data_IF_668732951005
#
_entry.id   IF_668732951005
#
_cell.length_a   1.000
_cell.length_b   1.000
_cell.length_c   1.000
_cell.angle_alpha   90.00
_cell.angle_beta   90.00
_cell.angle_gamma   90.00
#
_symmetry.space_group_name_H-M   'P 1'
#
loop_
_entity.id
_entity.type
_entity.pdbx_description
1 polymer ?
#
# COMPACT_ATOMS: atom_id res chain seq x y z
N UNK A 1 -47.16 34.55 -9.29
CA UNK A 1 -45.67 35.00 -7.98
C UNK A 1 -44.63 33.65 -8.68
N UNK A 2 -43.35 33.75 -9.38
CA UNK A 2 -42.47 33.12 -9.68
C UNK A 2 -41.76 32.22 -8.30
N UNK A 3 -42.27 30.89 -8.13
CA UNK A 3 -41.22 30.40 -6.87
C UNK A 3 -40.04 29.59 -7.83
N UNK A 4 -38.84 30.77 -7.61
CA UNK A 4 -37.25 30.15 -7.54
C UNK A 4 -37.41 29.41 -6.42
N UNK A 5 -37.39 28.00 -7.05
CA UNK A 5 -36.85 27.07 -5.81
C UNK A 5 -35.19 26.98 -6.45
N UNK A 6 -34.23 27.75 -5.74
CA UNK A 6 -32.63 27.46 -5.64
C UNK A 6 -32.63 26.17 -5.54
N UNK A 7 -31.55 25.90 -6.92
CA UNK A 7 -30.76 24.75 -7.10
C UNK A 7 -29.80 24.51 -5.75
N UNK A 8 -30.13 23.33 -5.16
CA UNK A 8 -29.23 23.19 -4.32
C UNK A 8 -28.18 22.56 -4.78
N UNK A 9 -27.11 23.61 -4.05
CA UNK A 9 -25.69 23.37 -4.14
C UNK A 9 -25.01 22.01 -5.37
N UNK A 10 -24.48 22.37 -6.21
CA UNK A 10 -23.42 22.09 -6.63
C UNK A 10 -22.36 21.80 -6.39
N UNK A 11 -22.36 20.02 -6.10
CA UNK A 11 -20.60 19.90 -5.49
C UNK A 11 -19.77 20.07 -6.84
N UNK A 12 -19.10 20.56 -6.82
CA UNK A 12 -17.82 20.53 -7.68
C UNK A 12 -17.73 19.04 -8.19
N UNK A 13 -18.33 18.39 -9.08
CA UNK A 13 -17.61 17.27 -9.44
C UNK A 13 -15.88 16.99 -9.18
N UNK A 14 -15.46 16.59 -7.74
CA UNK A 14 -14.04 16.38 -8.08
C UNK A 14 -13.78 15.25 -9.15
N UNK A 15 -13.45 15.30 -9.84
CA UNK A 15 -13.45 14.07 -11.36
C UNK A 15 -12.62 13.41 -10.38
N UNK A 16 -13.19 11.60 -10.57
CA UNK A 16 -13.10 10.61 -10.03
C UNK A 16 -11.86 10.50 -10.43
N UNK A 17 -10.41 10.34 -8.91
CA UNK A 17 -9.50 9.82 -9.65
C UNK A 17 -9.36 8.13 -9.57
N UNK A 18 -7.97 7.90 -9.96
CA UNK A 18 -7.67 6.66 -9.91
C UNK A 18 -6.37 6.42 -9.75
N UNK A 19 -5.57 5.84 -8.50
CA UNK A 19 -4.28 5.83 -8.32
C UNK A 19 -4.09 4.69 -8.12
N UNK A 20 -3.49 4.17 -8.48
CA UNK A 20 -2.71 2.75 -8.18
C UNK A 20 -1.31 3.09 -7.52
N UNK A 21 -1.23 2.65 -5.99
CA UNK A 21 0.42 2.36 -5.40
C UNK A 21 0.42 1.32 -5.30
N UNK A 22 1.96 1.00 -6.09
CA UNK A 22 2.78 -0.45 -6.08
C UNK A 22 3.91 0.27 -5.32
N UNK A 23 3.72 -1.18 -3.91
CA UNK A 23 4.92 -1.05 -3.10
C UNK A 23 5.62 -2.02 -3.41
N UNK A 24 6.99 -2.61 -3.69
CA UNK A 24 8.07 -3.20 -3.41
C UNK A 24 8.86 -3.06 -2.08
N UNK A 25 8.88 -3.92 -1.21
CA UNK A 25 9.98 -3.79 -0.07
C UNK A 25 10.31 -4.86 0.37
N UNK A 26 11.71 -4.79 1.27
CA UNK A 26 12.37 -5.68 1.58
C UNK A 26 12.28 -5.25 3.41
N UNK A 27 12.26 -6.71 4.02
CA UNK A 27 11.72 -6.56 5.29
C UNK A 27 13.17 -7.63 5.73
N UNK A 28 13.40 -7.25 7.15
CA UNK A 28 13.80 -8.29 7.63
C UNK A 28 13.08 -9.68 8.71
N UNK A 29 11.87 -8.76 8.81
CA UNK A 29 10.69 -9.93 9.40
C UNK A 29 9.90 -9.52 8.62
N UNK A 30 9.23 -11.24 8.90
CA UNK A 30 7.90 -11.26 7.67
C UNK A 30 6.83 -11.68 8.92
N UNK A 31 5.30 -11.50 8.13
CA UNK A 31 4.39 -12.11 9.29
C UNK A 31 4.32 -13.80 8.67
N UNK A 32 3.86 -14.60 9.92
CA UNK A 32 3.78 -16.01 9.80
C UNK A 32 2.19 -16.21 9.91
N UNK A 33 2.16 -17.68 9.40
CA UNK A 33 0.75 -18.54 9.02
C UNK A 33 -0.63 -17.85 10.16
N UNK A 34 0.04 -17.81 11.21
CA UNK A 34 -0.55 -17.58 12.48
C UNK A 34 -1.10 -15.71 12.87
N UNK A 35 -0.70 -14.69 11.86
CA UNK A 35 -0.65 -14.03 11.72
C UNK A 35 -1.81 -13.24 10.88
N UNK A 36 -2.61 -14.35 10.21
CA UNK A 36 -3.16 -14.09 9.23
C UNK A 36 -4.38 -13.02 9.55
N UNK A 37 -4.72 -13.10 10.56
CA UNK A 37 -5.89 -11.93 11.29
C UNK A 37 -5.42 -10.45 11.75
N UNK A 38 -3.95 -10.55 12.01
CA UNK A 38 -3.34 -9.58 12.66
C UNK A 38 -2.77 -8.56 11.19
N UNK A 39 -2.57 -9.33 9.91
CA UNK A 39 -2.79 -8.91 8.87
C UNK A 39 -3.71 -8.53 8.05
N UNK A 40 -5.13 -8.87 8.27
CA UNK A 40 -6.48 -8.13 8.25
C UNK A 40 -6.82 -7.15 8.94
N UNK A 41 -6.47 -7.25 9.85
CA UNK A 41 -6.82 -6.15 10.99
C UNK A 41 -5.82 -4.96 10.15
N UNK A 42 -4.54 -4.85 9.83
CA UNK A 42 -4.02 -4.25 9.18
C UNK A 42 -4.29 -3.16 7.97
N UNK A 43 -4.79 -4.61 7.15
CA UNK A 43 -5.47 -3.50 5.74
C UNK A 43 -6.81 -2.86 5.87
N UNK A 44 -7.19 -3.69 7.02
CA UNK A 44 -8.57 -2.75 7.73
C UNK A 44 -8.24 -1.24 7.70
N UNK A 45 -7.05 -0.90 8.48
CA UNK A 45 -6.50 0.10 9.06
C UNK A 45 -6.16 1.08 8.08
N UNK A 46 -5.71 0.18 7.17
CA UNK A 46 -4.86 0.99 5.79
C UNK A 46 -6.25 1.39 4.63
N UNK A 47 -7.10 0.67 4.91
CA UNK A 47 -8.54 1.13 3.88
C UNK A 47 -9.34 2.50 4.91
N UNK A 48 -9.29 2.10 6.03
CA UNK A 48 -10.04 3.73 6.59
C UNK A 48 -8.53 5.08 6.46
N UNK A 49 -7.41 4.91 6.77
CA UNK A 49 -6.02 5.57 6.63
C UNK A 49 -6.34 5.69 5.13
N UNK A 50 -6.58 5.45 4.30
CA UNK A 50 -6.81 6.22 2.67
C UNK A 50 -7.79 6.50 2.23
N UNK A 51 -8.88 7.07 3.53
CA UNK A 51 -10.68 7.42 3.38
C UNK A 51 -11.19 6.44 1.98
N UNK A 52 -10.98 5.27 2.32
CA UNK A 52 -11.80 4.28 1.12
C UNK A 52 -13.08 3.28 2.05
N UNK A 53 -13.85 2.30 1.62
CA UNK A 53 -14.73 1.83 1.79
C UNK A 53 -14.47 0.38 1.74
N UNK A 54 -14.62 -0.38 2.80
CA UNK A 54 -14.35 -2.16 2.43
C UNK A 54 -15.57 -2.49 1.83
N UNK A 55 -15.49 -3.26 0.82
CA UNK A 55 -16.54 -4.03 -0.04
C UNK A 55 -16.99 -5.70 1.10
N UNK A 56 -15.70 -5.95 1.03
CA UNK A 56 -15.72 -7.46 1.61
C UNK A 56 -14.33 -7.42 2.93
N UNK A 57 -14.28 -8.26 4.09
CA UNK A 57 -13.59 -8.90 4.77
C UNK A 57 -12.52 -8.94 4.03
N UNK A 58 -10.96 -8.70 4.51
CA UNK A 58 -9.85 -9.11 3.73
C UNK A 58 -9.78 -10.52 3.64
N UNK A 59 -9.63 -11.62 2.43
CA UNK A 59 -9.14 -12.67 2.43
C UNK A 59 -7.51 -12.79 2.61
N UNK A 60 -6.92 -14.03 3.89
CA UNK A 60 -5.79 -14.20 3.32
C UNK A 60 -5.45 -15.24 3.68
N UNK A 61 -4.23 -16.11 3.00
CA UNK A 61 -4.13 -17.49 2.72
C UNK A 61 -2.39 -17.27 3.00
N UNK A 62 -2.23 -18.54 3.42
CA UNK A 62 -0.48 -18.86 3.77
C UNK A 62 -0.12 -19.74 2.39
N UNK A 63 0.82 -19.38 1.24
CA UNK A 63 1.48 -20.42 0.58
C UNK A 63 2.59 -20.92 0.99
N UNK A 64 2.46 -22.62 0.71
CA UNK A 64 3.67 -22.91 0.72
C UNK A 64 4.58 -23.64 -0.45
N UNK A 65 3.77 -23.01 -1.72
CA UNK A 65 4.62 -23.48 -2.79
C UNK A 65 4.36 -21.82 -4.20
N UNK A 66 5.18 -21.69 -4.93
CA UNK A 66 6.08 -22.15 -4.94
C UNK A 66 7.53 -21.94 -4.37
N UNK A 67 8.49 -22.85 -4.58
CA UNK A 67 9.73 -22.42 -3.33
C UNK A 67 10.00 -20.82 -3.55
N UNK A 68 10.45 -20.23 -2.97
CA UNK A 68 10.97 -18.49 -3.14
C UNK A 68 9.36 -17.50 -2.94
N UNK A 69 8.48 -18.18 -2.91
CA UNK A 69 6.91 -17.34 -2.80
C UNK A 69 6.58 -17.93 -2.00
N UNK A 70 6.96 -18.64 -0.78
CA UNK A 70 6.41 -19.27 0.56
C UNK A 70 6.02 -17.49 1.59
N UNK A 71 4.59 -17.64 2.05
CA UNK A 71 4.13 -16.73 2.64
C UNK A 71 2.70 -16.50 2.63
N UNK A 72 2.64 -15.33 3.13
CA UNK A 72 1.13 -14.72 2.77
C UNK A 72 0.67 -14.20 2.11
N UNK A 73 -0.59 -14.71 1.04
CA UNK A 73 -1.27 -13.82 -0.34
C UNK A 73 -2.22 -13.44 0.58
N UNK A 74 -2.77 -12.09 -0.08
CA UNK A 74 -4.20 -11.81 0.20
C UNK A 74 -4.82 -10.38 -0.17
N UNK A 75 -5.97 -10.37 -0.26
CA UNK A 75 -6.61 -9.51 -1.08
C UNK A 75 -7.78 -8.75 -0.28
N UNK A 76 -7.60 -7.47 -0.08
CA UNK A 76 -8.70 -6.67 0.35
C UNK A 76 -9.67 -5.68 -0.38
N UNK A 77 -10.69 -6.30 -0.72
CA UNK A 77 -11.96 -5.65 -1.61
C UNK A 77 -12.27 -4.48 -0.94
N UNK A 78 -12.22 -3.32 -1.99
CA UNK A 78 -12.71 -1.84 -1.56
C UNK A 78 -13.81 -1.78 -2.49
N UNK A 79 -14.62 -1.35 -2.59
CA UNK A 79 -15.72 -0.22 -3.08
C UNK A 79 -15.27 0.07 -4.35
N UNK A 80 -15.26 -0.37 -5.51
CA UNK A 80 -14.84 -0.22 -7.24
C UNK A 80 -13.26 -0.37 -7.54
N UNK A 81 -12.81 -0.98 -5.99
CA UNK A 81 -11.38 -0.86 -6.37
C UNK A 81 -10.65 -2.01 -5.29
N UNK A 82 -9.39 -2.11 -4.97
CA UNK A 82 -8.63 -2.80 -4.26
C UNK A 82 -7.42 -2.92 -3.52
N UNK A 83 -7.22 -3.93 -2.46
CA UNK A 83 -5.83 -3.82 -2.19
C UNK A 83 -5.29 -5.34 -2.52
N UNK A 84 -4.16 -5.96 -2.63
CA UNK A 84 -3.70 -6.93 -2.76
C UNK A 84 -2.44 -6.97 -2.59
N UNK A 85 -1.99 -8.25 -1.88
CA UNK A 85 -0.38 -7.85 -1.43
C UNK A 85 0.15 -9.35 -0.93
N UNK A 86 1.55 -9.81 -1.53
CA UNK A 86 2.23 -11.22 -1.09
C UNK A 86 3.41 -10.53 -0.21
N UNK A 87 3.74 -11.02 1.29
CA UNK A 87 5.06 -11.18 1.33
C UNK A 87 5.29 -12.69 0.92
N UNK A 88 6.51 -12.76 1.08
CA UNK A 88 7.50 -13.75 0.72
C UNK A 88 8.21 -13.73 1.82
N UNK A 89 8.31 -14.71 2.59
CA UNK A 89 8.92 -14.92 4.13
C UNK A 89 10.50 -15.95 3.45
N UNK A 90 10.71 -16.60 2.70
CA UNK A 90 11.97 -17.12 1.81
C UNK A 90 12.14 -16.46 0.40
N UNK A 91 12.39 -15.36 0.27
CA UNK A 91 12.55 -14.94 -1.18
C UNK A 91 13.83 -15.22 -1.86
N UNK A 92 13.85 -15.54 -2.82
CA UNK A 92 15.29 -15.69 -3.89
C UNK A 92 16.47 -14.37 -3.12
N UNK A 93 17.00 -15.29 -2.54
CA UNK A 93 17.95 -13.96 -1.86
C UNK A 93 19.01 -13.02 -2.99
N UNK A 94 18.96 -13.75 -4.42
CA UNK A 94 19.65 -12.57 -5.32
C UNK A 94 18.77 -11.62 -5.84
N UNK A 95 17.53 -11.58 -5.44
CA UNK A 95 16.72 -10.52 -5.96
C UNK A 95 16.58 -9.31 -4.71
N UNK A 96 17.50 -9.48 -3.63
CA UNK A 96 17.14 -8.22 -2.41
C UNK A 96 18.76 -7.98 -2.61
N UNK A 97 18.60 -6.70 -2.17
CA UNK A 97 19.11 -5.43 -2.68
C UNK A 97 20.02 -5.67 -0.95
N UNK A 98 19.63 -5.88 -0.01
CA UNK A 98 20.46 -5.74 1.43
C UNK A 98 20.56 -6.94 2.04
N UNK A 99 21.35 -7.27 2.72
CA UNK A 99 22.17 -8.44 2.93
C UNK A 99 21.36 -8.89 4.71
N UNK A 100 20.65 -8.15 4.98
CA UNK A 100 19.79 -8.37 6.30
C UNK A 100 18.04 -8.59 5.96
N UNK A 101 17.96 -8.09 4.43
CA UNK A 101 16.73 -8.71 4.35
C UNK A 101 16.24 -9.71 4.34
N UNK A 102 15.28 -10.73 4.65
CA UNK A 102 14.59 -12.22 4.75
C UNK A 102 13.16 -12.34 4.30
N UNK A 103 12.06 -11.02 3.75
CA UNK A 103 11.34 -11.00 3.46
C UNK A 103 10.73 -9.78 2.43
N UNK A 104 10.53 -10.07 1.26
CA UNK A 104 9.44 -9.50 0.57
C UNK A 104 7.99 -9.15 0.41
N UNK A 105 7.81 -7.78 0.23
CA UNK A 105 6.87 -7.50 0.05
C UNK A 105 6.39 -7.26 -0.90
N UNK A 106 5.75 -7.52 -1.83
CA UNK A 106 4.53 -6.93 -2.95
C UNK A 106 3.46 -6.31 -2.74
N UNK A 107 2.95 -4.91 -2.47
CA UNK A 107 1.37 -4.43 -2.25
C UNK A 107 1.01 -3.26 -3.07
N UNK A 108 0.12 -3.75 -3.41
CA UNK A 108 -1.07 -2.95 -4.55
C UNK A 108 -1.97 -2.27 -3.79
N UNK A 109 -2.07 -1.06 -4.09
CA UNK A 109 -3.62 -0.61 -3.48
C UNK A 109 -4.07 0.23 -4.77
N UNK A 110 -4.87 -0.30 -5.29
CA UNK A 110 -5.70 0.38 -6.07
C UNK A 110 -7.32 1.25 -5.57
N UNK A 111 -7.04 2.65 -5.82
CA UNK A 111 -8.39 3.42 -5.61
C UNK A 111 -9.05 4.30 -6.23
N UNK A 112 -10.27 4.35 -6.05
CA UNK A 112 -10.96 5.17 -7.05
C UNK A 112 -11.07 6.64 -5.94
N UNK A 113 -10.17 7.04 -5.73
CA UNK A 113 -9.88 8.71 -5.17
C UNK A 113 -8.57 8.80 -5.43
N UNK A 114 -8.39 10.39 -4.74
CA UNK A 114 -7.02 10.86 -4.64
C UNK A 114 -5.84 10.26 -3.51
N UNK A 115 -4.47 9.63 -3.73
CA UNK A 115 -4.14 8.87 -3.21
C UNK A 115 -3.01 9.91 -2.70
N UNK A 116 -3.02 11.24 -1.03
CA UNK A 116 -1.99 12.07 -0.85
C UNK A 116 -0.78 11.62 -0.66
N UNK A 117 0.17 12.10 -0.51
CA UNK A 117 1.72 11.54 0.26
C UNK A 117 1.75 11.18 1.57
N UNK A 118 0.63 12.24 2.58
CA UNK A 118 0.24 12.11 3.70
C UNK A 118 -0.32 10.61 3.66
N UNK A 119 -1.18 10.20 3.03
CA UNK A 119 -1.83 8.57 3.01
C UNK A 119 -1.02 7.76 2.57
N UNK A 120 -0.08 7.99 1.57
CA UNK A 120 1.36 6.92 1.21
C UNK A 120 2.00 6.93 2.46
N UNK A 121 2.18 8.13 3.28
CA UNK A 121 3.01 7.46 4.61
C UNK A 121 2.50 7.21 5.68
N UNK A 122 0.64 7.06 5.94
CA UNK A 122 0.18 6.68 6.75
C UNK A 122 0.11 4.67 6.30
N UNK A 123 0.53 4.23 5.12
CA UNK A 123 0.31 3.14 4.61
C UNK A 123 1.95 2.53 5.27
N UNK A 124 3.13 3.04 4.73
CA UNK A 124 4.15 3.26 4.77
C UNK A 124 4.70 2.72 6.55
N UNK A 125 3.67 3.48 7.73
CA UNK A 125 3.97 3.63 9.00
C UNK A 125 3.47 1.45 9.50
N UNK A 126 2.43 1.81 8.93
CA UNK A 126 1.31 0.09 9.07
C UNK A 126 2.69 -1.05 9.11
N UNK A 127 3.61 -0.49 7.98
CA UNK A 127 4.87 -1.73 7.94
C UNK A 127 6.22 -1.07 8.26
N UNK A 128 6.19 -0.53 9.39
CA UNK A 128 7.10 -0.34 10.27
C UNK A 128 8.01 -1.33 10.81
N UNK A 129 6.48 -1.90 11.27
CA UNK A 129 6.46 -3.00 12.33
C UNK A 129 7.35 -4.56 11.65
N UNK A 130 7.36 -4.24 10.46
CA UNK A 130 8.58 -5.33 9.57
C UNK A 130 10.14 -4.82 9.26
N UNK A 131 10.17 -3.84 10.11
CA UNK A 131 11.40 -3.11 9.64
C UNK A 131 12.13 -3.40 8.49
N UNK A 132 11.43 -2.16 7.55
CA UNK A 132 11.82 -2.04 6.00
C UNK A 132 13.79 -1.93 5.81
N UNK A 133 14.20 -2.57 5.50
CA UNK A 133 15.34 -1.89 4.62
C UNK A 133 15.65 -1.49 3.28
N UNK A 134 14.60 -1.78 2.42
CA UNK A 134 14.80 -1.32 0.91
C UNK A 134 13.49 -0.87 1.00
N UNK A 135 13.04 -0.15 -0.28
CA UNK A 135 11.73 0.53 -0.60
C UNK A 135 11.79 1.17 -2.08
N UNK A 136 10.75 0.95 -2.50
CA UNK A 136 10.43 1.05 -3.77
C UNK A 136 8.84 1.65 -3.95
N UNK A 137 8.52 2.83 -4.46
CA UNK A 137 7.25 2.54 -4.38
C UNK A 137 6.95 3.73 -5.69
N UNK A 138 6.05 3.30 -6.41
CA UNK A 138 5.41 3.90 -7.67
C UNK A 138 4.14 4.22 -7.34
N UNK A 139 3.42 5.27 -7.59
CA UNK A 139 1.76 5.77 -8.02
C UNK A 139 1.47 6.13 -9.18
N UNK A 140 0.89 5.36 -9.90
CA UNK A 140 0.20 5.42 -11.40
C UNK A 140 -1.22 6.32 -10.82
N UNK A 141 -0.92 6.80 -12.29
CA UNK A 141 -2.41 7.77 -12.98
C UNK A 141 -2.98 6.81 -13.25
N UNK A 142 -4.22 6.30 -13.32
CA UNK A 142 -5.16 5.39 -14.28
C UNK A 142 -6.35 6.12 -14.59
N UNK A 143 -6.34 6.99 -14.69
CA UNK A 143 -7.52 7.69 -15.46
C UNK A 143 -7.49 7.95 -16.88
N UNK A 144 -6.46 8.02 -16.86
CA UNK A 144 -6.74 8.57 -18.60
C UNK A 144 -5.72 7.47 -18.90
N UNK A 145 -4.74 6.86 -18.54
CA UNK A 145 -3.65 5.93 -19.33
C UNK A 145 -3.31 5.40 -17.72
N UNK A 146 -1.76 4.76 -17.87
CA UNK A 146 -0.76 4.15 -16.93
C UNK A 146 0.61 5.21 -17.29
N UNK A 147 0.14 6.08 -15.99
CA UNK A 147 1.72 7.39 -15.97
C UNK A 147 1.82 7.00 -14.64
N UNK A 148 2.80 7.59 -14.50
CA UNK A 148 3.80 7.68 -13.19
C UNK A 148 3.53 8.71 -12.70
N UNK A 149 2.64 9.05 -11.91
CA UNK A 149 3.20 10.60 -11.06
C UNK A 149 3.82 10.45 -10.00
N UNK A 150 4.33 9.78 -9.68
CA UNK A 150 5.75 9.42 -8.77
C UNK A 150 6.70 8.43 -8.36
N UNK A 151 7.50 8.17 -8.04
CA UNK A 151 8.61 7.34 -8.01
C UNK A 151 9.40 8.04 -6.68
N UNK A 152 9.66 6.96 -5.97
CA UNK A 152 10.51 6.94 -4.86
C UNK A 152 11.36 5.98 -4.54
N UNK A 153 12.28 5.90 -3.36
CA UNK A 153 12.69 5.33 -3.27
C UNK A 153 14.18 5.52 -1.87
N UNK A 154 13.84 4.33 -0.96
CA UNK A 154 14.57 4.32 -0.11
C UNK A 154 15.79 3.27 0.43
N UNK A 155 17.11 3.12 0.86
CA UNK A 155 18.00 2.32 1.26
C UNK A 155 18.71 2.04 2.59
N UNK A 156 18.31 1.34 3.68
CA UNK A 156 18.82 1.55 4.53
C UNK A 156 20.50 1.34 5.23
N UNK A 157 20.94 1.48 3.68
CA UNK A 157 22.31 1.01 3.41
C UNK A 157 23.01 2.51 3.01
N UNK A 158 22.18 3.79 2.74
CA UNK A 158 22.50 5.07 2.30
C UNK A 158 22.32 5.75 3.37
N UNK A 159 22.66 5.20 4.53
CA UNK A 159 22.91 6.02 6.31
C UNK A 159 21.78 6.93 6.72
N UNK A 160 20.49 6.94 5.69
CA UNK A 160 19.22 7.40 6.52
C UNK A 160 18.69 6.24 7.27
N UNK A 161 18.07 6.65 8.35
CA UNK A 161 17.08 5.70 9.32
C UNK A 161 15.40 6.08 8.69
N UNK A 162 15.12 4.88 8.47
CA UNK A 162 13.63 4.58 8.24
C UNK A 162 12.69 5.83 9.02
N UNK A 163 12.70 5.62 10.04
CA UNK A 163 11.92 6.77 10.98
C UNK A 163 12.13 8.30 10.74
N UNK A 164 13.28 8.80 10.20
CA UNK A 164 13.64 9.90 9.41
C UNK A 164 13.33 10.14 8.26
N UNK A 165 13.53 9.39 7.33
CA UNK A 165 12.71 9.01 6.02
C UNK A 165 11.45 9.29 5.95
N UNK A 166 10.58 8.88 6.92
CA UNK A 166 9.11 8.80 6.99
C UNK A 166 8.75 10.38 7.72
N UNK A 167 9.83 10.75 8.45
CA UNK A 167 9.54 12.20 8.91
C UNK A 167 9.74 13.38 7.69
N UNK A 168 10.14 13.18 6.46
CA UNK A 168 10.94 14.05 5.48
C UNK A 168 9.05 14.65 4.62
N UNK A 169 9.54 16.20 4.45
CA UNK A 169 8.26 17.25 4.11
C UNK A 169 7.82 15.64 2.80
N UNK A 170 8.15 15.10 2.20
CA UNK A 170 7.96 14.31 1.22
C UNK A 170 5.96 13.66 1.79
N UNK A 171 6.05 13.36 2.91
CA UNK A 171 4.99 12.90 3.69
C UNK A 171 4.12 13.76 4.31
N UNK A 172 4.41 14.58 4.43
CA UNK A 172 3.62 15.86 5.05
C UNK A 172 2.68 16.69 4.33
#
# INVERSE_FOLDING_TARGET
MVKNRTRKNNFPSSKVQHHHLLLRMELETCPHEDDKEKVKHMIDQIIKDINMKSLASPHVYYMKYPRFNEGLTGIGPIETSHIAFHFWNRPDPRILHTGSSNCLLQFDIYTCGFLSTKNIGKVLHHLTQYRPTYVDITLLNRNTGLTIDRHMHWNSEDGQSWVDWLKTRVFH
#
